data_IF_761628114239
#
_entry.id   IF_761628114239
#
_cell.length_a   1.000
_cell.length_b   1.000
_cell.length_c   1.000
_cell.angle_alpha   90.00
_cell.angle_beta   90.00
_cell.angle_gamma   90.00
#
_symmetry.space_group_name_H-M   'P 1'
#
loop_
_entity.id
_entity.type
_entity.pdbx_description
1 polymer ?
#
# COMPACT_ATOMS: atom_id res chain seq x y z
N UNK A 1 13.70 -18.48 -21.12
CA UNK A 1 14.04 -17.39 -21.33
C UNK A 1 13.64 -16.09 -20.30
N UNK A 2 14.90 -15.86 -19.79
CA UNK A 2 14.73 -15.03 -18.44
C UNK A 2 14.54 -14.37 -18.41
N UNK A 3 13.31 -13.48 -18.60
CA UNK A 3 13.19 -12.03 -18.23
C UNK A 3 13.00 -11.07 -16.88
N UNK A 4 13.67 -11.92 -16.44
CA UNK A 4 14.05 -11.47 -15.00
C UNK A 4 15.50 -10.49 -14.73
N UNK A 5 15.41 -8.94 -15.33
CA UNK A 5 16.55 -8.10 -15.01
C UNK A 5 16.59 -8.31 -13.73
N UNK A 6 17.48 -9.00 -12.93
CA UNK A 6 18.04 -9.31 -11.75
C UNK A 6 18.46 -7.54 -11.60
N UNK A 7 17.77 -6.92 -10.75
CA UNK A 7 18.09 -5.67 -10.02
C UNK A 7 19.58 -5.46 -9.17
N UNK A 8 20.26 -5.28 -9.73
CA UNK A 8 22.22 -5.52 -9.65
C UNK A 8 21.72 -4.65 -8.01
N UNK A 9 21.89 -6.01 -6.84
CA UNK A 9 22.22 -5.58 -5.20
C UNK A 9 20.75 -6.20 -4.93
N UNK A 10 20.11 -6.89 -5.25
CA UNK A 10 19.05 -7.41 -4.29
C UNK A 10 19.57 -9.10 -3.93
N UNK A 11 19.60 -9.20 -2.06
CA UNK A 11 19.93 -10.33 -2.19
C UNK A 11 18.85 -11.47 -2.88
N UNK A 12 19.55 -12.37 -2.88
CA UNK A 12 19.04 -14.03 -3.55
C UNK A 12 18.35 -14.31 -2.05
N UNK A 13 17.29 -14.31 -2.04
CA UNK A 13 16.22 -15.01 -1.02
C UNK A 13 16.48 -16.27 -1.12
N UNK A 14 17.76 -17.39 -1.65
CA UNK A 14 17.88 -18.53 -1.27
C UNK A 14 19.10 -18.85 -0.76
N UNK A 15 19.91 -17.77 0.69
CA UNK A 15 20.70 -17.84 1.44
C UNK A 15 20.35 -17.39 3.14
N UNK A 16 18.92 -17.07 2.61
CA UNK A 16 18.03 -16.49 3.83
C UNK A 16 17.59 -17.97 4.63
N UNK A 17 17.79 -18.27 6.18
CA UNK A 17 17.65 -18.97 7.00
C UNK A 17 15.36 -18.75 6.81
N UNK A 18 15.09 -19.64 7.19
CA UNK A 18 13.52 -20.22 7.14
C UNK A 18 13.25 -19.07 8.01
N UNK A 19 13.64 -19.18 9.02
CA UNK A 19 13.38 -18.47 10.03
C UNK A 19 13.16 -16.68 9.68
N UNK A 20 13.91 -15.95 9.04
CA UNK A 20 14.02 -14.61 8.09
C UNK A 20 12.94 -14.46 6.82
N UNK A 21 12.90 -15.79 6.13
CA UNK A 21 11.40 -15.61 5.27
C UNK A 21 10.51 -15.68 5.99
N UNK A 22 10.14 -16.29 6.94
CA UNK A 22 8.60 -16.26 7.66
C UNK A 22 8.72 -15.01 8.22
N UNK A 23 9.70 -14.24 8.95
CA UNK A 23 9.22 -12.92 9.52
C UNK A 23 9.45 -12.00 8.18
N UNK A 24 9.89 -12.45 7.25
CA UNK A 24 9.63 -10.59 6.02
C UNK A 24 8.10 -11.60 5.45
N UNK A 25 7.60 -12.42 5.54
CA UNK A 25 5.85 -12.52 5.19
C UNK A 25 5.42 -11.99 6.43
N UNK A 26 5.76 -12.16 7.32
CA UNK A 26 4.84 -11.76 8.70
C UNK A 26 4.55 -9.95 8.31
N UNK A 27 5.88 -9.31 8.76
CA UNK A 27 6.15 -8.05 8.29
C UNK A 27 5.38 -7.28 7.06
N UNK A 28 5.50 -7.92 6.35
CA UNK A 28 4.79 -7.29 4.87
C UNK A 28 3.00 -7.71 5.06
N UNK A 29 2.83 -8.97 5.63
CA UNK A 29 1.49 -9.22 5.55
C UNK A 29 1.20 -7.99 7.45
N UNK A 30 1.41 -7.67 8.24
CA UNK A 30 1.72 -6.58 8.84
C UNK A 30 1.26 -5.26 8.39
N UNK A 31 2.34 -4.98 7.50
CA UNK A 31 2.72 -3.72 6.72
C UNK A 31 1.22 -3.54 5.77
N UNK A 32 0.54 -5.02 5.27
CA UNK A 32 -0.35 -4.43 4.41
C UNK A 32 -1.62 -4.03 5.21
N UNK A 33 -1.96 -4.38 6.31
CA UNK A 33 -2.82 -3.83 7.72
C UNK A 33 -2.65 -2.73 7.86
N UNK A 34 -1.63 -2.12 8.29
CA UNK A 34 -1.47 -0.92 8.49
C UNK A 34 -1.59 0.31 6.89
N UNK A 35 -1.32 -0.51 6.35
CA UNK A 35 -1.38 0.63 5.01
C UNK A 35 -2.82 0.64 4.52
N UNK A 36 -3.38 -0.19 4.86
CA UNK A 36 -4.85 -0.29 4.53
C UNK A 36 -5.94 0.61 5.40
N UNK A 37 -5.57 0.58 6.77
CA UNK A 37 -6.70 0.67 7.88
C UNK A 37 -6.74 2.17 7.66
N UNK A 38 -6.35 3.32 7.67
CA UNK A 38 -6.96 4.55 7.51
C UNK A 38 -8.24 4.59 6.34
N UNK A 39 -8.18 4.12 5.48
CA UNK A 39 -9.21 3.77 3.99
C UNK A 39 -10.30 2.92 4.75
N UNK A 40 -10.07 1.97 5.24
CA UNK A 40 -11.28 1.57 6.50
C UNK A 40 -11.83 1.73 7.47
N UNK A 41 -11.46 2.76 8.03
CA UNK A 41 -11.71 3.59 9.33
C UNK A 41 -12.80 3.79 9.39
N UNK A 42 -13.85 3.83 8.80
CA UNK A 42 -15.44 4.20 8.44
C UNK A 42 -15.84 2.93 8.54
N UNK A 43 -15.29 1.81 8.40
CA UNK A 43 -15.74 0.42 8.89
C UNK A 43 -16.30 0.53 9.82
N UNK A 44 -15.28 0.72 11.07
CA UNK A 44 -15.60 0.88 12.89
C UNK A 44 -16.00 2.11 13.31
N UNK A 45 -15.34 3.21 12.94
CA UNK A 45 -16.29 4.61 13.38
C UNK A 45 -16.69 5.45 12.68
N UNK A 46 -18.10 4.87 11.84
CA UNK A 46 -18.67 5.34 10.92
C UNK A 46 -19.46 7.07 11.26
N UNK A 47 -19.95 6.87 12.54
CA UNK A 47 -20.69 8.09 13.03
C UNK A 47 -19.92 8.99 13.85
N UNK A 48 -18.77 8.60 14.44
CA UNK A 48 -17.74 9.81 15.08
C UNK A 48 -17.06 10.16 13.85
N UNK A 49 -16.84 9.52 13.11
CA UNK A 49 -15.98 9.99 11.35
C UNK A 49 -16.47 11.56 10.74
N UNK A 50 -17.88 10.90 10.73
CA UNK A 50 -19.04 12.03 9.79
C UNK A 50 -19.20 13.29 10.56
N UNK A 51 -19.27 13.06 11.89
CA UNK A 51 -19.46 14.13 12.98
C UNK A 51 -18.03 14.81 13.16
N UNK A 52 -16.55 13.97 13.00
CA UNK A 52 -15.43 14.70 13.14
C UNK A 52 -14.92 15.47 11.87
N UNK A 53 -15.45 14.78 10.90
CA UNK A 53 -14.84 15.84 9.52
C UNK A 53 -16.41 17.02 9.13
N UNK A 54 -17.57 16.83 9.97
CA UNK A 54 -18.61 17.27 9.34
C UNK A 54 -18.89 16.93 8.30
N UNK A 55 -19.20 15.62 7.46
CA UNK A 55 -19.59 15.08 5.77
C UNK A 55 -20.62 14.63 6.33
N UNK A 56 -21.24 14.45 5.37
CA UNK A 56 -22.51 13.25 4.48
C UNK A 56 -22.09 12.08 4.39
N UNK A 57 -22.69 10.94 4.61
CA UNK A 57 -22.52 9.87 3.93
C UNK A 57 -21.98 9.91 2.76
N UNK A 58 -22.90 10.45 1.70
CA UNK A 58 -22.62 10.75 0.61
C UNK A 58 -20.72 10.79 0.30
N UNK A 59 -20.63 11.86 0.77
CA UNK A 59 -19.07 12.48 0.47
C UNK A 59 -18.71 11.34 1.51
N UNK A 60 -18.89 10.49 2.15
CA UNK A 60 -18.10 9.34 3.01
C UNK A 60 -17.72 8.03 1.55
N UNK A 61 -18.86 8.45 0.93
CA UNK A 61 -19.33 7.34 -0.21
C UNK A 61 -18.04 7.78 -1.33
N UNK A 62 -17.75 8.74 -1.41
CA UNK A 62 -17.55 9.31 -2.58
C UNK A 62 -15.97 9.36 -2.70
N UNK A 63 -15.44 9.66 -1.37
CA UNK A 63 -13.94 9.48 -0.86
C UNK A 63 -13.91 8.26 -0.95
N UNK A 64 -14.09 6.78 -0.58
CA UNK A 64 -14.38 5.97 -0.81
C UNK A 64 -14.07 5.23 -2.49
N UNK A 65 -15.16 5.80 -3.28
CA UNK A 65 -15.53 5.54 -4.61
C UNK A 65 -14.12 6.08 -5.28
N UNK A 66 -13.07 7.28 -4.84
CA UNK A 66 -12.75 7.71 -5.32
C UNK A 66 -11.15 7.24 -5.03
N UNK A 67 -11.00 6.50 -4.13
CA UNK A 67 -9.47 5.92 -3.70
C UNK A 67 -9.80 4.16 -4.45
N UNK A 68 -11.41 3.76 -4.80
CA UNK A 68 -11.31 2.71 -5.62
C UNK A 68 -11.46 2.80 -6.72
N UNK A 69 -11.44 3.84 -7.31
CA UNK A 69 -10.69 4.29 -9.09
C UNK A 69 -9.87 4.76 -8.80
N UNK A 70 -9.02 5.06 -8.61
CA UNK A 70 -7.28 5.40 -8.09
C UNK A 70 -6.70 3.84 -7.94
N UNK A 71 -7.20 3.38 -7.09
CA UNK A 71 -6.89 1.83 -7.28
C UNK A 71 -6.79 1.05 -8.06
N UNK A 72 -7.52 1.07 -8.59
CA UNK A 72 -8.13 0.74 -9.82
C UNK A 72 -6.74 0.45 -11.35
N UNK A 73 -6.83 1.64 -11.43
CA UNK A 73 -6.26 2.58 -12.47
C UNK A 73 -4.45 1.93 -12.16
N UNK A 74 -4.18 2.29 -11.48
CA UNK A 74 -2.72 1.64 -10.20
C UNK A 74 -2.33 0.17 -10.62
N UNK A 75 -3.21 -0.43 -10.41
CA UNK A 75 -2.86 -1.78 -10.51
C UNK A 75 -1.92 -2.48 -11.70
N UNK A 76 -2.40 -2.40 -12.99
CA UNK A 76 -1.25 -2.61 -13.91
C UNK A 76 -0.54 -2.06 -14.00
N UNK A 77 0.27 -0.44 -13.68
CA UNK A 77 1.44 -0.30 -13.42
C UNK A 77 1.93 -0.50 -12.21
N UNK A 78 1.75 -1.47 -11.12
CA UNK A 78 1.92 -1.33 -9.87
C UNK A 78 3.10 -2.65 -9.95
N UNK A 79 3.14 -3.65 -10.82
CA UNK A 79 3.62 -4.24 -11.52
C UNK A 79 4.99 -4.18 -12.07
N UNK A 80 4.77 -3.36 -12.87
CA UNK A 80 5.95 -2.81 -14.06
C UNK A 80 6.92 -1.73 -12.71
N UNK A 81 6.54 -1.07 -11.35
CA UNK A 81 7.26 -0.55 -10.66
C UNK A 81 7.65 -1.47 -10.33
N UNK A 82 6.98 -2.58 -9.21
CA UNK A 82 7.74 -3.41 -8.30
C UNK A 82 8.52 -3.98 -9.26
N UNK A 83 8.71 -4.08 -10.44
CA UNK A 83 9.86 -5.10 -11.04
C UNK A 83 11.25 -3.99 -11.13
N UNK A 84 10.88 -2.63 -11.51
CA UNK A 84 11.80 -1.74 -11.85
C UNK A 84 12.76 -0.91 -10.55
N UNK A 85 12.33 -1.17 -9.61
CA UNK A 85 12.58 -0.54 -8.48
C UNK A 85 12.96 -1.83 -7.04
N UNK A 86 13.83 -1.43 -5.92
CA UNK A 86 14.22 -2.60 -5.30
C UNK A 86 13.43 -2.45 -4.54
N UNK A 87 12.77 -3.47 -3.65
CA UNK A 87 11.74 -3.42 -2.71
C UNK A 87 11.56 -2.85 -1.63
N UNK A 88 12.89 -2.92 -0.36
CA UNK A 88 13.23 -2.05 0.25
C UNK A 88 13.04 -0.80 0.12
N UNK A 89 13.46 -0.25 -1.59
CA UNK A 89 13.15 1.57 -1.37
C UNK A 89 11.19 1.94 -1.40
N UNK A 90 10.76 0.99 -2.43
CA UNK A 90 9.51 0.75 -2.43
C UNK A 90 8.59 0.76 -1.57
N UNK A 91 9.17 0.00 -0.36
CA UNK A 91 8.72 -0.47 0.68
C UNK A 91 8.58 1.11 1.72
N UNK A 92 9.85 1.56 1.78
CA UNK A 92 10.33 2.62 2.83
C UNK A 92 9.23 3.92 2.04
N UNK A 93 9.36 4.08 0.94
CA UNK A 93 8.66 5.50 0.15
C UNK A 93 7.36 5.09 0.35
N UNK A 94 6.53 3.70 0.27
CA UNK A 94 5.55 3.37 0.70
C UNK A 94 4.67 3.49 1.82
N UNK A 95 5.59 2.98 3.03
CA UNK A 95 5.27 3.65 4.36
C UNK A 95 5.15 5.23 4.84
N UNK A 96 6.70 5.62 4.00
CA UNK A 96 6.90 7.33 4.50
C UNK A 96 5.49 8.27 4.07
N UNK A 97 5.41 7.89 2.62
CA UNK A 97 4.26 8.61 1.96
C UNK A 97 3.07 8.19 3.03
N UNK A 98 2.48 7.00 2.98
CA UNK A 98 1.37 6.94 3.68
C UNK A 98 1.12 7.52 5.06
N UNK A 99 2.70 7.92 5.90
CA UNK A 99 2.47 8.01 7.21
C UNK A 99 2.26 9.74 7.23
N UNK A 100 2.50 10.37 6.05
CA UNK A 100 2.75 11.84 5.72
C UNK A 100 0.90 11.61 5.52
N UNK A 101 0.36 11.21 4.59
CA UNK A 101 -0.88 11.31 4.04
C UNK A 101 -1.75 10.98 5.31
N UNK A 102 -1.59 9.82 6.10
CA UNK A 102 -2.26 9.84 7.10
C UNK A 102 -2.53 10.98 8.22
N UNK A 103 -1.16 11.56 8.54
CA UNK A 103 -1.01 12.74 9.50
C UNK A 103 -1.75 14.02 9.24
N UNK A 104 -1.70 14.35 7.54
CA UNK A 104 -2.40 15.09 7.48
C UNK A 104 -4.08 14.81 7.62
N UNK A 105 -4.64 13.77 7.63
CA UNK A 105 -5.57 13.07 7.10
C UNK A 105 -5.91 13.43 9.10
N UNK A 106 -5.12 12.89 9.73
CA UNK A 106 -5.31 13.27 11.59
C UNK A 106 -5.76 14.54 11.52
N UNK A 107 -5.50 15.27 10.85
CA UNK A 107 -5.49 16.86 11.26
C UNK A 107 -7.73 17.46 10.72
N UNK A 108 -8.06 16.56 10.50
CA UNK A 108 -9.39 16.44 9.84
C UNK A 108 -9.50 17.67 9.43
N UNK A 109 -8.73 17.42 8.20
CA UNK A 109 -9.13 18.63 6.70
C UNK A 109 -10.63 18.65 6.85
N UNK A 110 -10.81 19.86 5.78
CA UNK A 110 -11.66 19.61 4.76
C UNK A 110 -11.97 18.93 3.75
N UNK A 111 -13.62 18.43 3.69
CA UNK A 111 -14.06 17.50 2.87
C UNK A 111 -13.27 17.17 1.63
N UNK A 112 -12.95 18.17 1.00
CA UNK A 112 -12.29 18.39 -0.48
C UNK A 112 -10.87 17.87 -0.48
N UNK A 113 -10.11 18.02 0.95
CA UNK A 113 -9.01 17.60 0.91
C UNK A 113 -8.74 16.54 1.49
N UNK A 114 -9.57 15.91 2.40
CA UNK A 114 -10.20 14.49 2.19
C UNK A 114 -10.17 13.88 1.63
N UNK A 115 -11.08 14.56 0.49
CA UNK A 115 -10.58 13.69 -0.94
C UNK A 115 -9.90 13.30 -1.64
N UNK A 116 -9.31 14.41 -1.78
CA UNK A 116 -7.75 14.72 -2.58
C UNK A 116 -6.40 13.22 -1.70
N UNK A 117 -6.62 13.35 -0.57
CA UNK A 117 -5.74 12.33 0.43
C UNK A 117 -6.51 10.69 0.02
N UNK A 118 -7.96 10.25 -0.03
CA UNK A 118 -8.15 9.31 -0.53
C UNK A 118 -7.70 9.03 -1.59
N UNK A 119 -7.48 9.98 -2.82
CA UNK A 119 -7.04 9.52 -3.81
C UNK A 119 -5.58 9.46 -4.02
N UNK A 120 -4.96 10.04 -3.08
CA UNK A 120 -3.44 9.85 -3.40
C UNK A 120 -3.22 8.86 -1.90
N UNK A 121 -3.93 7.97 -1.35
CA UNK A 121 -3.62 7.08 -0.41
C UNK A 121 -4.17 5.42 -1.37
N UNK A 122 -4.84 6.02 -2.24
CA UNK A 122 -5.14 4.94 -3.15
C UNK A 122 -4.48 4.53 -4.16
N UNK A 123 -3.44 5.70 -4.90
CA UNK A 123 -2.29 5.79 -5.40
C UNK A 123 -0.76 5.28 -4.61
N UNK A 124 -0.94 5.42 -3.43
CA UNK A 124 0.21 4.68 -2.84
C UNK A 124 -0.07 3.37 -2.40
N UNK A 125 -0.89 3.06 -1.50
CA UNK A 125 -1.56 1.75 -1.75
C UNK A 125 -1.30 1.03 -2.18
N UNK A 126 -1.68 1.15 -3.38
CA UNK A 126 -1.69 -0.05 -4.15
C UNK A 126 -0.32 0.39 -5.74
N UNK A 127 -0.30 1.78 -6.20
CA UNK A 127 0.95 1.61 -7.11
C UNK A 127 2.15 0.85 -6.45
N UNK A 128 2.79 1.72 -5.10
CA UNK A 128 3.81 1.05 -4.51
C UNK A 128 3.73 -0.11 -3.86
N UNK A 129 2.97 -0.40 -2.67
CA UNK A 129 2.72 -1.26 -1.85
C UNK A 129 2.44 -2.44 -2.38
N UNK A 130 1.52 -2.73 -3.38
CA UNK A 130 0.45 -3.81 -3.87
C UNK A 130 1.71 -4.53 -4.59
N UNK A 131 2.43 -3.93 -5.42
CA UNK A 131 3.22 -5.16 -6.64
C UNK A 131 4.41 -5.49 -5.86
N UNK A 132 4.99 -4.43 -4.61
CA UNK A 132 6.00 -4.73 -3.46
C UNK A 132 5.54 -6.27 -2.72
N UNK A 133 4.55 -5.96 -2.37
CA UNK A 133 4.34 -7.48 -1.44
C UNK A 133 4.38 -8.60 -2.26
N UNK A 134 3.35 -8.52 -3.66
CA UNK A 134 3.38 -9.42 -4.15
C UNK A 134 4.98 -10.29 -4.49
N UNK A 135 5.96 -9.49 -5.01
CA UNK A 135 7.16 -9.65 -5.46
C UNK A 135 8.21 -10.14 -4.30
N UNK A 136 7.64 -9.85 -3.04
CA UNK A 136 8.22 -10.41 -1.99
C UNK A 136 8.10 -11.62 -1.79
N UNK A 137 6.79 -12.07 -1.42
CA UNK A 137 5.69 -13.32 -1.61
C UNK A 137 6.69 -14.17 -2.90
N UNK A 138 6.70 -13.96 -4.04
CA UNK A 138 7.11 -14.61 -4.97
C UNK A 138 8.68 -14.55 -4.76
N UNK A 139 9.52 -13.83 -4.44
CA UNK A 139 10.40 -14.43 -4.47
C UNK A 139 11.02 -15.40 -3.26
N UNK A 140 9.68 -15.49 -2.09
CA UNK A 140 10.32 -16.40 -0.59
C UNK A 140 9.66 -18.00 -1.39
N UNK A 141 8.88 -18.12 -2.29
CA UNK A 141 7.79 -19.06 -3.11
C UNK A 141 9.32 -19.57 -4.36
N UNK A 142 10.03 -19.07 -4.90
CA UNK A 142 10.72 -19.53 -6.14
C UNK A 142 12.25 -20.59 -5.93
N UNK A 143 11.84 -21.43 -4.69
CA UNK A 143 13.16 -22.32 -4.62
C UNK A 143 12.69 -23.61 -5.18
N UNK A 144 11.74 -24.35 -5.18
CA UNK A 144 11.35 -25.56 -5.78
C UNK A 144 10.77 -26.01 -7.07
N UNK A 145 11.25 -25.10 -8.40
CA UNK A 145 10.93 -25.55 -9.54
C UNK A 145 12.48 -25.82 -10.22
#
# INVERSE_FOLDING_TARGET
MSLLAKSKGEVTYRNISTLHKWALVILISMGSSIIYAPMYLKNVFYDPLMQALGCSNADLGLMVSAYGIAAMICYLPSGIVADKFRMRTLATVGFLTTAVLVAIYATLPSVQVCFALFVAMGVTSILIWWGTRFKVVRLCCEEDE
#
